data_IF_694937183412
#
_entry.id   IF_694937183412
#
_cell.length_a   1.000
_cell.length_b   1.000
_cell.length_c   1.000
_cell.angle_alpha   90.00
_cell.angle_beta   90.00
_cell.angle_gamma   90.00
#
_symmetry.space_group_name_H-M   'P 1'
#
loop_
_entity.id
_entity.type
_entity.pdbx_description
1 polymer ?
#
# COMPACT_ATOMS: atom_id res chain seq x y z
N UNK A 1 23.37 11.87 -8.14
CA UNK A 1 22.99 13.69 -7.62
C UNK A 1 21.90 12.99 -7.06
N UNK A 2 21.39 12.73 -5.84
CA UNK A 2 20.31 12.73 -5.15
C UNK A 2 19.09 13.15 -5.49
N UNK A 3 18.41 13.04 -6.19
CA UNK A 3 17.05 14.06 -6.57
C UNK A 3 16.03 13.74 -5.35
N UNK A 4 16.30 14.19 -4.16
CA UNK A 4 15.12 14.58 -3.19
C UNK A 4 14.17 15.31 -3.59
N UNK A 5 12.96 14.72 -4.21
CA UNK A 5 11.82 14.98 -4.82
C UNK A 5 11.05 14.98 -3.11
N UNK A 6 10.86 16.73 -2.36
CA UNK A 6 10.30 16.59 -1.65
C UNK A 6 8.39 16.90 -2.24
N UNK A 7 7.94 14.93 -2.30
CA UNK A 7 6.77 14.78 -3.12
C UNK A 7 5.57 15.73 -2.62
N UNK A 8 5.31 16.48 -1.77
CA UNK A 8 4.23 17.01 -1.17
C UNK A 8 4.05 18.36 -0.76
N UNK A 9 3.80 18.73 -2.38
CA UNK A 9 3.56 20.37 -2.07
C UNK A 9 1.61 20.37 -2.12
N UNK A 10 1.10 19.71 -2.43
CA UNK A 10 -0.49 19.72 -2.04
C UNK A 10 -1.29 18.29 -1.26
N UNK A 11 -1.04 18.07 -0.57
CA UNK A 11 -2.23 17.08 0.09
C UNK A 11 -3.48 17.68 0.27
N UNK A 12 -4.37 17.75 -0.38
CA UNK A 12 -5.74 17.29 -0.40
C UNK A 12 -6.19 16.33 0.36
N UNK A 13 -5.55 16.94 2.40
CA UNK A 13 -6.30 15.87 3.12
C UNK A 13 -7.75 16.34 3.05
N UNK A 14 -8.35 16.56 2.26
CA UNK A 14 -10.07 16.22 1.82
C UNK A 14 -10.76 15.39 3.35
N UNK A 15 -10.91 15.83 4.26
CA UNK A 15 -12.00 15.49 5.51
C UNK A 15 -13.01 14.87 4.55
N UNK A 16 -13.65 14.75 3.51
CA UNK A 16 -14.65 13.77 3.09
C UNK A 16 -14.47 14.45 1.35
N UNK A 17 -13.34 13.11 0.89
CA UNK A 17 -13.29 13.11 -0.74
C UNK A 17 -14.44 11.73 -1.38
N UNK A 18 -15.35 13.47 -1.67
CA UNK A 18 -16.75 12.66 -3.04
C UNK A 18 -15.72 13.39 -4.41
N UNK A 19 -15.17 12.70 -5.36
CA UNK A 19 -15.27 12.68 -6.42
C UNK A 19 -15.00 11.51 -7.39
N UNK A 20 -15.45 11.46 -8.32
CA UNK A 20 -15.40 10.70 -9.56
C UNK A 20 -13.82 11.17 -10.29
N UNK A 21 -13.52 10.23 -10.60
CA UNK A 21 -11.81 10.17 -11.41
C UNK A 21 -11.42 9.08 -11.95
N UNK A 22 -11.89 8.76 -12.92
CA UNK A 22 -11.48 7.67 -14.25
C UNK A 22 -10.03 7.05 -13.92
N UNK A 23 -10.27 5.86 -14.05
CA UNK A 23 -9.24 4.52 -14.33
C UNK A 23 -7.86 4.71 -14.22
N UNK A 24 -7.17 6.41 -13.87
CA UNK A 24 -5.57 6.23 -13.72
C UNK A 24 -4.93 6.62 -12.69
N UNK A 25 -5.85 6.52 -11.51
CA UNK A 25 -5.12 7.57 -10.42
C UNK A 25 -5.13 6.05 -8.97
N UNK A 26 -4.21 5.99 -7.94
CA UNK A 26 -4.31 5.33 -7.21
C UNK A 26 -4.74 5.87 -6.18
N UNK A 27 -4.88 5.07 -4.86
CA UNK A 27 -5.04 6.19 -3.64
C UNK A 27 -4.31 4.86 -2.39
N UNK A 28 -3.60 5.22 -1.60
CA UNK A 28 -3.05 4.80 -0.67
C UNK A 28 -3.92 4.84 0.80
N UNK A 29 -4.47 4.20 1.19
CA UNK A 29 -4.99 4.39 2.21
C UNK A 29 -4.70 4.19 3.70
N UNK A 30 -4.37 5.09 4.43
CA UNK A 30 -3.35 5.01 6.00
C UNK A 30 -4.15 4.89 6.82
N UNK A 31 -4.29 3.43 7.29
CA UNK A 31 -4.91 2.78 8.83
C UNK A 31 -3.96 3.46 9.89
N UNK A 32 -4.38 5.37 10.77
CA UNK A 32 -3.35 5.27 11.68
C UNK A 32 -3.60 3.89 12.94
N UNK A 33 -4.33 3.48 12.70
CA UNK A 33 -4.72 2.57 14.10
C UNK A 33 -3.56 1.26 13.81
N UNK A 34 -3.14 0.79 12.84
CA UNK A 34 -2.60 -0.93 12.42
C UNK A 34 -1.21 -0.30 11.94
N UNK A 35 -1.10 0.59 11.29
CA UNK A 35 0.17 0.72 10.12
C UNK A 35 0.00 0.17 9.28
N UNK A 36 -1.00 -0.06 8.53
CA UNK A 36 -1.74 -0.61 7.56
C UNK A 36 -1.64 -0.09 6.11
N UNK A 37 -1.36 0.24 5.24
CA UNK A 37 -1.22 0.46 4.08
C UNK A 37 -1.73 -0.38 2.56
N UNK A 38 -2.81 -0.11 2.59
CA UNK A 38 -3.72 -0.52 0.90
C UNK A 38 -3.73 0.12 0.24
N UNK A 39 -3.86 -0.87 -1.18
CA UNK A 39 -3.42 -0.37 -2.51
C UNK A 39 -4.81 -0.83 -2.67
N UNK A 40 -5.66 0.30 -3.88
CA UNK A 40 -7.05 0.24 -4.13
C UNK A 40 -6.57 -0.07 -5.65
N UNK A 41 -6.90 -0.89 -6.40
CA UNK A 41 -7.18 -1.04 -7.61
C UNK A 41 -8.56 -0.14 -8.37
N UNK A 42 -9.69 0.30 -8.17
CA UNK A 42 -10.63 0.42 -8.49
C UNK A 42 -11.12 1.91 -7.92
N UNK A 43 -12.32 2.36 -7.97
CA UNK A 43 -12.80 3.70 -7.67
C UNK A 43 -13.17 3.48 -6.44
N UNK A 44 -13.04 3.35 -5.07
CA UNK A 44 -14.25 3.42 -4.01
C UNK A 44 -14.11 4.43 -2.35
N UNK A 45 -15.01 4.11 -2.14
CA UNK A 45 -15.25 5.16 -1.09
C UNK A 45 -14.02 4.94 -0.06
N UNK A 46 -13.47 5.51 0.44
CA UNK A 46 -12.58 5.52 1.67
C UNK A 46 -12.70 6.26 2.99
N UNK A 47 -12.89 5.56 3.82
CA UNK A 47 -13.24 6.10 5.33
C UNK A 47 -12.79 6.92 5.93
N UNK A 48 -12.93 8.14 6.57
CA UNK A 48 -12.12 9.16 6.74
C UNK A 48 -11.03 8.88 7.98
N UNK A 49 -11.05 7.81 8.44
CA UNK A 49 -9.58 7.36 9.05
C UNK A 49 -8.24 7.31 8.06
N UNK A 50 -8.52 7.20 6.74
CA UNK A 50 -7.68 6.76 5.97
C UNK A 50 -7.55 8.76 5.51
N UNK A 51 -6.21 8.42 4.99
CA UNK A 51 -5.52 9.43 3.87
C UNK A 51 -5.16 9.09 2.75
N UNK A 52 -5.25 9.44 1.76
CA UNK A 52 -5.47 9.02 0.22
C UNK A 52 -4.37 9.94 -0.57
N UNK A 53 -2.94 9.18 -0.88
CA UNK A 53 -1.77 9.83 -1.67
C UNK A 53 -2.33 10.07 -3.44
N UNK A 54 -2.22 11.17 -3.31
CA UNK A 54 -2.25 11.39 -5.02
C UNK A 54 -0.79 11.84 -5.37
N UNK A 55 -0.24 11.22 -6.53
CA UNK A 55 1.08 11.76 -7.26
C UNK A 55 1.09 13.00 -8.32
N UNK A 56 1.41 13.96 -7.89
CA UNK A 56 1.52 15.06 -8.87
C UNK A 56 2.28 14.55 -10.01
N UNK A 57 3.38 14.10 -10.31
CA UNK A 57 3.69 13.91 -11.61
C UNK A 57 3.60 12.45 -11.74
N UNK A 58 3.41 11.61 -13.28
CA UNK A 58 3.67 10.67 -13.55
C UNK A 58 4.79 9.61 -12.95
N UNK A 59 3.93 8.72 -12.12
CA UNK A 59 4.42 7.71 -11.16
C UNK A 59 3.31 6.80 -11.71
N UNK A 60 4.98 5.39 -11.65
CA UNK A 60 3.98 3.93 -11.55
C UNK A 60 3.36 3.24 -10.18
N UNK A 61 2.25 3.14 -10.31
CA UNK A 61 1.15 3.27 -9.19
C UNK A 61 1.51 2.13 -7.76
N UNK A 62 2.00 0.81 -8.56
CA UNK A 62 2.70 -0.45 -7.65
C UNK A 62 3.94 -0.05 -7.04
N UNK A 63 4.65 0.76 -8.06
CA UNK A 63 6.00 0.72 -7.56
C UNK A 63 5.82 2.28 -5.91
N UNK A 64 4.85 3.27 -6.03
CA UNK A 64 4.89 3.81 -5.10
C UNK A 64 4.08 3.31 -3.99
N UNK A 65 3.36 2.47 -4.35
CA UNK A 65 2.92 1.62 -3.02
C UNK A 65 4.19 0.34 -2.14
N UNK A 66 4.85 0.12 -2.51
CA UNK A 66 5.63 -0.78 -2.21
C UNK A 66 6.88 0.49 -1.74
N UNK A 67 7.16 1.59 -2.14
CA UNK A 67 8.13 2.21 -1.90
C UNK A 67 7.54 3.11 -0.48
N UNK A 68 6.38 3.36 -0.33
CA UNK A 68 6.11 3.56 1.05
C UNK A 68 6.08 1.78 1.88
N UNK A 69 5.43 1.39 1.69
CA UNK A 69 5.53 0.47 2.10
C UNK A 69 7.01 -0.05 3.16
N UNK A 70 8.20 0.12 2.17
CA UNK A 70 9.09 -0.29 2.45
C UNK A 70 9.81 0.78 3.56
N UNK A 71 9.27 2.03 3.53
CA UNK A 71 9.63 3.31 4.35
C UNK A 71 8.72 3.29 5.61
N UNK A 72 7.55 2.88 5.17
CA UNK A 72 6.70 2.91 6.40
C UNK A 72 6.89 2.44 8.19
N UNK A 73 7.64 1.78 8.77
CA UNK A 73 8.24 0.99 9.75
C UNK A 73 9.00 1.75 10.23
N UNK A 74 10.08 2.51 9.67
CA UNK A 74 10.70 3.44 9.92
C UNK A 74 10.02 4.84 10.32
N UNK A 75 9.43 5.48 9.36
CA UNK A 75 8.24 6.73 9.38
C UNK A 75 7.81 6.56 10.85
N UNK A 76 6.87 5.33 10.95
CA UNK A 76 5.95 4.65 12.16
C UNK A 76 6.74 4.93 13.69
N UNK A 77 7.89 4.45 13.27
CA UNK A 77 8.67 4.52 14.98
C UNK A 77 9.35 5.73 15.04
N UNK A 78 9.09 6.86 14.17
CA UNK A 78 9.84 8.28 14.53
C UNK A 78 8.56 8.90 14.58
N UNK A 79 7.21 8.91 13.88
CA UNK A 79 6.21 10.15 14.10
C UNK A 79 5.14 9.46 14.22
N UNK A 80 4.79 8.33 14.71
CA UNK A 80 3.66 7.54 15.65
C UNK A 80 3.67 8.15 17.25
N UNK A 81 2.66 8.88 17.72
CA UNK A 81 2.61 9.54 19.10
C UNK A 81 1.52 8.25 19.39
N UNK A 82 1.40 7.39 19.94
CA UNK A 82 0.43 6.49 20.74
C UNK A 82 -0.30 5.65 19.44
N UNK A 83 -1.33 5.72 19.87
CA UNK A 83 -2.29 5.17 18.57
C UNK A 83 -2.58 6.03 17.36
N UNK A 84 -2.42 7.19 17.40
CA UNK A 84 -2.51 7.73 16.10
C UNK A 84 -1.31 8.78 15.21
N UNK A 85 -1.66 8.89 14.14
CA UNK A 85 -0.57 9.80 13.15
C UNK A 85 -1.60 10.95 12.78
N UNK A 86 -0.40 11.64 12.99
CA UNK A 86 -1.51 13.21 11.97
C UNK A 86 -0.80 12.77 11.06
N UNK A 87 -2.14 13.42 10.32
CA UNK A 87 -1.54 13.77 8.34
C UNK A 87 -0.58 14.20 8.36
N UNK A 88 -0.70 15.66 8.71
CA UNK A 88 0.86 16.59 8.50
C UNK A 88 2.20 15.65 8.75
N UNK A 89 2.41 14.91 9.82
CA UNK A 89 3.77 14.32 9.19
C UNK A 89 3.89 13.35 8.11
N UNK A 90 3.13 13.25 7.63
CA UNK A 90 3.73 12.73 6.19
C UNK A 90 4.08 13.08 5.47
N UNK A 91 4.11 14.58 5.05
CA UNK A 91 5.06 15.50 4.87
C UNK A 91 6.58 14.94 4.73
N UNK A 92 6.92 14.53 6.04
CA UNK A 92 8.43 14.20 6.38
C UNK A 92 8.71 12.64 5.93
N UNK A 93 7.50 12.15 5.28
CA UNK A 93 8.30 11.15 4.76
C UNK A 93 9.18 11.09 3.09
N UNK A 94 9.96 10.71 3.74
CA UNK A 94 11.37 10.60 2.25
C UNK A 94 11.06 9.32 1.24
N UNK A 95 11.12 10.02 0.30
CA UNK A 95 10.74 8.46 -0.51
C UNK A 95 11.98 8.58 -1.70
N UNK A 96 12.64 7.54 -2.30
CA UNK A 96 13.66 7.36 -2.85
C UNK A 96 13.08 7.27 -4.08
N UNK A 97 13.39 7.81 -5.19
CA UNK A 97 12.63 7.80 -6.58
C UNK A 97 13.47 7.44 -7.71
N UNK A 98 13.06 6.28 -8.42
CA UNK A 98 13.45 6.38 -9.48
C UNK A 98 13.66 6.54 -10.77
N UNK A 99 13.64 7.06 -11.89
CA UNK A 99 13.44 6.85 -13.61
C UNK A 99 11.75 6.22 -13.53
N UNK A 100 10.92 6.74 -14.46
CA UNK A 100 9.88 6.14 -14.41
C UNK A 100 9.54 4.83 -15.42
N UNK A 101 10.48 4.62 -16.36
CA UNK A 101 11.06 2.97 -16.84
C UNK A 101 11.35 2.05 -15.73
N UNK A 102 12.29 2.56 -14.68
CA UNK A 102 12.76 1.85 -13.89
C UNK A 102 11.63 1.26 -12.28
N UNK A 103 11.02 2.50 -12.36
CA UNK A 103 9.17 2.24 -11.25
C UNK A 103 8.88 1.54 -12.11
N UNK A 104 8.39 1.27 -13.53
CA UNK A 104 7.45 0.17 -13.87
C UNK A 104 8.69 -1.59 -13.97
N UNK A 105 9.49 -1.64 -14.17
CA UNK A 105 10.67 -2.76 -13.72
C UNK A 105 10.27 -3.21 -12.65
N UNK A 106 10.45 -2.66 -11.67
CA UNK A 106 10.86 -2.56 -10.40
C UNK A 106 9.62 -3.51 -9.78
N UNK A 107 8.43 -2.58 -10.38
CA UNK A 107 6.79 -2.79 -9.85
C UNK A 107 6.63 -4.06 -10.39
N UNK A 108 6.75 -4.74 -11.48
CA UNK A 108 6.85 -5.57 -12.44
C UNK A 108 7.24 -6.71 -11.35
N UNK A 109 8.38 -7.20 -11.38
CA UNK A 109 9.46 -7.81 -10.21
C UNK A 109 8.75 -7.98 -8.76
N UNK A 110 8.37 -7.20 -8.41
CA UNK A 110 7.45 -7.09 -6.98
C UNK A 110 6.25 -7.56 -7.02
N UNK A 111 5.82 -7.45 -8.21
CA UNK A 111 3.77 -8.12 -8.57
C UNK A 111 4.05 -9.37 -8.50
N UNK A 112 4.99 -9.96 -9.64
CA UNK A 112 5.51 -11.15 -9.66
C UNK A 112 5.62 -11.91 -8.52
N UNK A 113 6.46 -11.63 -7.60
CA UNK A 113 6.77 -12.09 -6.08
C UNK A 113 5.38 -12.37 -5.24
N UNK A 114 4.53 -11.50 -4.97
CA UNK A 114 3.43 -11.44 -4.72
C UNK A 114 2.27 -12.15 -5.12
N UNK A 115 2.07 -12.34 -6.43
CA UNK A 115 1.65 -13.66 -7.40
C UNK A 115 2.14 -14.81 -6.81
N UNK A 116 3.30 -15.03 -6.60
CA UNK A 116 4.36 -16.44 -6.52
C UNK A 116 3.80 -16.61 -5.23
N UNK A 117 3.66 -15.50 -3.90
CA UNK A 117 3.44 -15.90 -2.69
C UNK A 117 2.25 -16.38 -2.74
N UNK A 118 1.11 -15.46 -2.93
CA UNK A 118 -0.33 -15.74 -2.96
C UNK A 118 -0.82 -17.10 -3.20
N UNK A 119 -0.08 -17.80 -4.32
CA UNK A 119 -0.22 -18.77 -4.88
C UNK A 119 0.29 -20.29 -4.03
N UNK A 120 1.36 -19.37 -3.82
CA UNK A 120 1.69 -20.35 -2.22
C UNK A 120 0.84 -20.65 -1.28
N UNK A 121 0.47 -19.61 -0.81
CA UNK A 121 -0.68 -19.64 0.53
C UNK A 121 -1.79 -20.14 0.25
N UNK A 122 -2.80 -20.08 -0.76
CA UNK A 122 -3.47 -21.24 -1.74
C UNK A 122 -3.54 -22.40 -0.97
N UNK A 123 -1.98 -22.84 -2.20
CA UNK A 123 -1.91 -24.46 -2.19
C UNK A 123 -1.81 -24.97 -0.75
N UNK A 124 -1.28 -24.31 0.19
CA UNK A 124 -0.82 -24.88 1.66
C UNK A 124 -2.10 -24.93 2.14
N UNK A 125 -3.24 -23.72 2.03
CA UNK A 125 -4.64 -23.91 2.54
C UNK A 125 -5.42 -24.87 2.27
N UNK A 126 -5.58 -25.45 0.47
CA UNK A 126 -5.84 -26.22 0.36
C UNK A 126 -5.70 -27.48 0.82
N UNK A 127 -4.49 -28.01 0.93
CA UNK A 127 -3.48 -28.73 1.43
C UNK A 127 -3.98 -28.65 3.45
N UNK A 128 -3.80 -27.86 3.94
CA UNK A 128 -4.49 -27.94 5.08
C UNK A 128 -6.35 -28.62 5.51
N UNK A 129 -6.85 -28.16 4.23
CA UNK A 129 -8.06 -28.25 4.62
C UNK A 129 -8.32 -29.63 3.95
N UNK A 130 -7.88 -30.22 3.10
CA UNK A 130 -7.71 -31.47 2.82
C UNK A 130 -7.74 -32.74 3.72
N UNK A 131 -6.24 -32.19 4.69
CA UNK A 131 -6.07 -32.59 5.72
C UNK A 131 -6.60 -32.78 6.95
N UNK A 132 -8.16 -31.48 6.90
CA UNK A 132 -8.42 -31.71 7.85
C UNK A 132 -9.86 -32.55 7.48
N UNK A 133 -10.25 -32.37 6.45
CA UNK A 133 -11.03 -33.41 5.83
C UNK A 133 -11.00 -35.00 6.25
N UNK A 134 -9.43 -35.10 5.62
CA UNK A 134 -9.19 -36.97 5.81
C UNK A 134 -9.22 -37.41 7.52
N UNK A 135 -8.88 -36.15 8.18
CA UNK A 135 -8.66 -36.71 9.41
C UNK A 135 -9.96 -36.60 10.00
N UNK A 136 -10.88 -35.95 10.27
CA UNK A 136 -12.63 -36.09 9.87
C UNK A 136 -13.24 -37.47 9.76
N UNK A 137 -13.07 -37.52 8.60
CA UNK A 137 -13.82 -38.91 7.91
C UNK A 137 -12.87 -40.38 8.43
N UNK A 138 -11.37 -39.74 9.44
CA UNK A 138 -11.10 -40.79 9.92
C UNK A 138 -11.68 -41.50 11.47
N UNK A 139 -12.42 -40.69 12.01
CA UNK A 139 -12.97 -41.16 13.47
C UNK A 139 -14.15 -41.41 12.94
N UNK A 140 -14.70 -42.38 11.89
CA UNK A 140 -15.97 -43.21 11.92
C UNK A 140 -15.79 -44.42 11.91
#
# INVERSE_FOLDING_TARGET
>A
MDNELILFDRLNVIRDVIHLHGEDKFYLSFSATKGQIMYLDEDEYVDTKYAVIIPKIEFAPKYLYYSIEKELPEFLAKYQSGINIQVDTLYHMKLSIHDIDDQYKIAKCLQQNELAIENEKRAVEEIKNLKRFMLENMVV
#
